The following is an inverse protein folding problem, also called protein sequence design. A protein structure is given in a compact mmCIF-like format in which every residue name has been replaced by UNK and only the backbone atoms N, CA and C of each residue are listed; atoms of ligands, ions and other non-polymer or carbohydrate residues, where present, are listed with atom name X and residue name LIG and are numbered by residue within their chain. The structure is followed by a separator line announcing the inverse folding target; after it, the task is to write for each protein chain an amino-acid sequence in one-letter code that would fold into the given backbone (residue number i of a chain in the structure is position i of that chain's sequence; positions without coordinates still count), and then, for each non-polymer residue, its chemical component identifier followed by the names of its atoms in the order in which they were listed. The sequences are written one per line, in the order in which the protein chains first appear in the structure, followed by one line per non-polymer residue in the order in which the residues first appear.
data_IF_252350893519
#
_entry.id   IF_252350893519
#
_cell.length_a   1.000
_cell.length_b   1.000
_cell.length_c   1.000
_cell.angle_alpha   90.00
_cell.angle_beta   90.00
_cell.angle_gamma   90.00
#
_symmetry.space_group_name_H-M   'P 1'
#
loop_
_entity.id
_entity.type
_entity.pdbx_description
1 polymer ?
#
# COMPACT_ATOMS: atom_id res chain seq x y z
N UNK A 1 -6.06 6.99 52.24
CA UNK A 1 -7.22 6.63 50.85
C UNK A 1 -7.13 7.01 49.69
N UNK A 2 -6.99 8.59 49.75
CA UNK A 2 -6.86 9.38 48.41
C UNK A 2 -6.00 9.05 47.64
N UNK A 3 -4.42 9.16 48.60
CA UNK A 3 -3.16 8.78 47.46
C UNK A 3 -2.86 7.55 47.13
N UNK A 4 -3.98 6.26 48.01
CA UNK A 4 -3.83 5.15 47.64
C UNK A 4 -4.76 4.94 45.95
N UNK A 5 -5.74 5.54 45.80
CA UNK A 5 -6.82 5.54 44.35
C UNK A 5 -5.84 6.50 43.76
N UNK A 6 -5.05 7.29 43.97
CA UNK A 6 -4.36 7.96 42.60
C UNK A 6 -3.16 7.49 42.18
N UNK A 7 -2.67 6.53 43.01
CA UNK A 7 -1.67 5.73 42.52
C UNK A 7 -2.04 4.93 41.94
N UNK A 8 -3.23 4.20 42.02
CA UNK A 8 -3.61 2.87 41.23
C UNK A 8 -4.23 3.45 40.22
N UNK A 9 -4.85 4.55 39.87
CA UNK A 9 -5.23 5.02 38.97
C UNK A 9 -3.71 5.36 38.14
N UNK A 10 -2.54 5.74 37.87
CA UNK A 10 -1.59 6.11 37.64
C UNK A 10 -0.99 5.11 37.17
N UNK A 11 -0.86 3.74 37.75
CA UNK A 11 -0.67 2.57 37.84
C UNK A 11 -1.04 1.99 36.33
N UNK A 12 -2.44 2.20 36.35
CA UNK A 12 -3.53 1.72 35.78
C UNK A 12 -3.25 2.20 34.34
N UNK A 13 -3.16 3.81 34.20
CA UNK A 13 -2.84 4.72 32.67
C UNK A 13 -1.41 4.28 32.31
N UNK A 14 -0.33 3.77 33.25
CA UNK A 14 0.75 3.53 32.85
C UNK A 14 0.54 2.43 31.89
N UNK A 15 0.20 1.53 32.88
CA UNK A 15 -0.11 -0.42 32.14
C UNK A 15 -0.72 -0.03 31.10
N UNK A 16 -2.19 0.37 30.63
CA UNK A 16 -2.18 0.78 29.59
C UNK A 16 -1.92 1.62 28.33
N UNK A 17 -1.28 2.51 29.06
CA UNK A 17 -0.28 3.29 27.73
C UNK A 17 0.78 2.32 27.68
N UNK A 18 1.19 1.20 28.05
CA UNK A 18 2.55 0.28 27.71
C UNK A 18 1.80 -0.59 27.01
N UNK A 19 0.43 -1.48 27.73
CA UNK A 19 -0.38 -2.16 26.53
C UNK A 19 -0.67 -1.66 25.56
N UNK A 20 -0.95 -0.42 25.11
CA UNK A 20 -1.10 0.21 23.95
C UNK A 20 0.02 0.47 22.89
N UNK A 21 1.17 1.03 23.76
CA UNK A 21 2.85 0.75 22.74
C UNK A 21 3.26 -0.50 22.80
N UNK A 22 2.75 -2.17 23.53
CA UNK A 22 2.67 -3.32 22.85
C UNK A 22 2.01 -3.88 21.38
N UNK A 23 0.96 -2.87 21.72
CA UNK A 23 -0.31 -3.52 20.77
C UNK A 23 -0.11 -3.35 19.32
N UNK A 24 1.31 -2.09 19.03
CA UNK A 24 1.76 -2.06 17.63
C UNK A 24 2.24 -3.23 16.86
N UNK A 25 1.94 -3.77 16.45
CA UNK A 25 2.91 -5.02 15.24
C UNK A 25 4.25 -3.87 14.49
N UNK A 26 5.38 -4.21 14.59
CA UNK A 26 6.43 -3.20 14.26
C UNK A 26 5.59 -3.21 12.71
N UNK A 27 5.76 -1.81 12.25
CA UNK A 27 6.02 -1.61 10.65
C UNK A 27 7.45 -2.29 10.27
N UNK A 28 7.60 -2.77 8.58
CA UNK A 28 8.49 -3.40 8.83
C UNK A 28 8.82 -2.30 7.11
N UNK A 29 10.22 -2.07 7.19
CA UNK A 29 10.65 -1.30 5.82
C UNK A 29 11.66 -2.62 5.00
N UNK A 30 10.83 -2.77 3.56
CA UNK A 30 11.59 -3.74 2.75
C UNK A 30 12.11 -2.93 1.73
N UNK A 31 13.14 -2.92 1.26
CA UNK A 31 13.90 -2.22 0.49
C UNK A 31 14.31 -3.04 -1.06
N UNK A 32 13.36 -2.92 -2.06
CA UNK A 32 13.30 -3.80 -3.06
C UNK A 32 14.20 -3.05 -4.06
N UNK A 33 14.49 -3.27 -5.72
CA UNK A 33 15.49 -3.34 -6.58
C UNK A 33 14.93 -2.09 -7.10
N UNK A 34 13.70 -1.09 -7.05
CA UNK A 34 13.14 0.00 -7.54
C UNK A 34 11.90 0.55 -7.24
N UNK A 35 11.21 -0.10 -6.18
CA UNK A 35 10.60 0.39 -5.39
C UNK A 35 10.58 0.15 -3.53
N UNK A 36 10.07 0.76 -2.95
CA UNK A 36 9.94 0.14 -0.88
C UNK A 36 8.90 -0.27 -0.23
N UNK A 37 8.93 -0.72 0.37
CA UNK A 37 7.42 -1.07 1.14
C UNK A 37 7.38 -1.20 2.58
N UNK A 38 6.88 -0.77 3.11
CA UNK A 38 6.47 -0.49 4.56
C UNK A 38 5.00 -1.84 4.76
N UNK A 39 5.70 -2.50 5.79
CA UNK A 39 4.66 -3.70 5.63
C UNK A 39 4.05 -3.79 7.31
N UNK A 40 2.85 -3.92 7.35
CA UNK A 40 2.20 -4.23 8.62
C UNK A 40 2.31 -5.45 9.55
N UNK A 41 3.04 -5.96 9.71
CA UNK A 41 2.71 -7.40 9.95
C UNK A 41 1.55 -7.72 11.22
N UNK A 42 0.44 -6.52 11.72
CA UNK A 42 -0.69 -6.43 12.40
C UNK A 42 -2.00 -7.51 11.46
N UNK A 43 -1.30 -6.67 9.88
CA UNK A 43 -2.39 -7.13 9.35
C UNK A 43 -2.29 -8.09 7.74
N UNK A 44 -0.76 -8.35 8.42
CA UNK A 44 -0.20 -9.28 7.45
C UNK A 44 -0.52 -8.52 5.92
N UNK A 45 -0.22 -6.79 5.40
CA UNK A 45 -0.61 -6.92 4.32
C UNK A 45 0.37 -5.37 4.31
N UNK A 46 1.08 -4.96 2.78
CA UNK A 46 1.60 -3.61 2.87
C UNK A 46 0.88 -2.44 3.61
N UNK A 47 1.05 -1.69 4.53
CA UNK A 47 0.61 -0.69 4.72
C UNK A 47 0.96 0.56 3.68
N UNK A 48 2.18 0.86 2.76
CA UNK A 48 2.40 1.45 1.97
C UNK A 48 3.26 0.60 0.93
N UNK A 49 3.27 1.20 -0.31
CA UNK A 49 4.32 0.80 -1.52
C UNK A 49 4.84 2.79 -1.80
N UNK A 50 6.17 2.45 -1.87
CA UNK A 50 6.25 3.74 -2.69
C UNK A 50 7.65 3.71 -4.01
N UNK A 51 7.78 4.52 -4.84
CA UNK A 51 8.58 4.67 -6.20
C UNK A 51 8.48 5.87 -6.59
N UNK A 52 9.31 5.87 -7.54
CA UNK A 52 9.60 7.38 -7.98
C UNK A 52 9.37 6.52 -9.84
N UNK A 53 8.80 7.33 -10.51
CA UNK A 53 7.80 6.71 -12.18
C UNK A 53 8.51 8.09 -13.42
N UNK A 54 9.42 7.57 -14.07
CA UNK A 54 9.88 8.19 -15.41
C UNK A 54 9.77 7.72 -16.17
N UNK A 55 9.35 8.33 -17.74
CA UNK A 55 9.47 7.33 -18.84
C UNK A 55 10.43 6.21 -19.09
N UNK A 56 11.53 6.59 -18.84
CA UNK A 56 13.13 5.43 -18.87
C UNK A 56 12.41 4.29 -18.12
N UNK A 57 11.76 4.03 -17.11
CA UNK A 57 11.28 3.11 -16.49
C UNK A 57 10.35 1.79 -16.36
N UNK A 58 9.59 2.19 -17.90
CA UNK A 58 8.99 1.09 -18.60
C UNK A 58 8.80 1.45 -19.96
N UNK A 59 9.14 0.65 -20.89
CA UNK A 59 8.86 -0.19 -22.18
C UNK A 59 7.99 -0.46 -22.54
N UNK A 60 7.07 -1.10 -22.02
CA UNK A 60 5.99 -1.98 -23.20
C UNK A 60 5.87 -3.10 -23.20
N UNK A 61 7.22 -4.07 -23.03
CA UNK A 61 7.84 -4.92 -23.94
C UNK A 61 7.76 -6.30 -22.69
N UNK A 62 7.61 -6.03 -21.64
CA UNK A 62 7.41 -7.03 -20.93
C UNK A 62 6.00 -7.79 -20.93
N UNK A 63 5.97 -8.68 -21.57
CA UNK A 63 4.43 -9.30 -21.45
C UNK A 63 4.40 -10.79 -20.59
N UNK A 64 5.35 -11.15 -20.52
CA UNK A 64 5.57 -12.66 -19.88
C UNK A 64 5.40 -12.40 -18.54
N UNK A 65 4.47 -12.48 -17.60
CA UNK A 65 4.18 -12.09 -16.62
C UNK A 65 4.40 -13.76 -15.70
N UNK A 66 4.90 -13.47 -14.40
CA UNK A 66 5.36 -15.11 -13.85
C UNK A 66 4.19 -15.45 -13.43
N UNK A 67 4.16 -16.89 -13.36
CA UNK A 67 2.48 -17.73 -13.14
C UNK A 67 2.19 -17.47 -11.49
N UNK A 68 2.87 -17.47 -10.79
CA UNK A 68 2.98 -17.56 -9.01
C UNK A 68 3.82 -16.13 -8.57
N UNK A 69 3.07 -15.00 -7.56
CA UNK A 69 4.17 -14.33 -6.51
C UNK A 69 5.24 -15.04 -5.74
N UNK A 70 6.53 -14.73 -5.63
CA UNK A 70 6.92 -15.34 -4.50
C UNK A 70 6.56 -14.58 -3.56
N UNK A 71 7.39 -15.53 -2.01
CA UNK A 71 7.27 -15.02 -0.69
C UNK A 71 8.32 -14.02 -0.82
N UNK A 72 8.14 -12.85 -0.12
CA UNK A 72 8.90 -11.57 -0.05
C UNK A 72 9.97 -11.87 0.82
N UNK A 73 11.55 -11.84 0.07
CA UNK A 73 12.59 -12.45 0.77
C UNK A 73 13.27 -11.28 1.89
N UNK A 74 13.08 -10.19 1.62
CA UNK A 74 13.09 -9.07 2.60
C UNK A 74 12.29 -8.83 3.67
N UNK A 75 11.26 -9.24 3.63
CA UNK A 75 10.49 -9.28 5.17
C UNK A 75 11.15 -10.61 6.27
N UNK A 76 11.17 -10.33 7.26
CA UNK A 76 11.14 -11.26 8.35
C UNK A 76 9.77 -12.41 8.11
N UNK A 77 9.91 -13.69 8.94
CA UNK A 77 8.52 -14.55 9.14
C UNK A 77 7.67 -13.79 10.23
N UNK A 78 6.49 -14.23 9.83
CA UNK A 78 6.05 -15.27 8.70
C UNK A 78 5.17 -14.08 7.16
N UNK A 79 5.84 -14.94 6.42
CA UNK A 79 5.31 -14.17 5.68
C UNK A 79 4.13 -14.93 4.59
N UNK A 80 3.13 -14.46 4.24
CA UNK A 80 2.31 -14.58 3.49
C UNK A 80 2.61 -15.40 2.00
N UNK A 81 1.67 -16.70 1.65
CA UNK A 81 1.96 -17.58 0.96
C UNK A 81 0.95 -17.04 -0.57
N UNK A 82 1.51 -17.46 -1.55
CA UNK A 82 0.85 -16.71 -3.64
C UNK A 82 -0.29 -17.81 -2.94
N UNK A 83 -1.04 -18.78 -2.52
CA UNK A 83 -1.73 -19.94 -2.72
C UNK A 83 -3.14 -18.79 -1.97
N UNK A 84 -2.33 -18.42 -0.62
CA UNK A 84 -3.60 -17.58 0.40
C UNK A 84 -4.00 -16.32 -0.49
N UNK A 85 -3.45 -16.13 -1.74
CA UNK A 85 -4.64 -14.76 -2.45
C UNK A 85 -5.30 -15.29 -3.66
N UNK A 86 -5.81 -17.25 -3.32
CA UNK A 86 -6.20 -16.96 -4.82
C UNK A 86 -8.08 -17.25 -4.13
N UNK A 87 -8.69 -16.39 -4.03
CA UNK A 87 -9.61 -16.03 -3.41
C UNK A 87 -10.86 -16.09 -4.36
N UNK A 88 -11.76 -16.72 -4.02
CA UNK A 88 -12.94 -16.26 -5.14
C UNK A 88 -13.56 -14.62 -5.20
N UNK A 89 -13.69 -14.28 -6.26
CA UNK A 89 -14.01 -13.19 -6.64
C UNK A 89 -12.93 -12.02 -6.16
N UNK A 90 -11.73 -12.13 -6.07
CA UNK A 90 -10.93 -11.68 -6.07
C UNK A 90 -9.45 -11.47 -6.94
N UNK A 91 -8.88 -10.42 -7.12
CA UNK A 91 -7.65 -10.44 -8.20
C UNK A 91 -6.13 -10.08 -7.23
N UNK A 92 -5.17 -11.14 -7.55
CA UNK A 92 -3.90 -10.42 -6.99
C UNK A 92 -3.46 -8.57 -7.85
N UNK A 93 -4.04 -7.60 -6.55
CA UNK A 93 -3.68 -6.24 -7.08
C UNK A 93 -1.98 -6.05 -6.65
N UNK A 94 -1.57 -5.58 -7.97
CA UNK A 94 -0.43 -5.11 -7.39
C UNK A 94 -0.34 -3.29 -6.78
N UNK A 95 0.25 -3.11 -6.13
CA UNK A 95 0.22 -1.81 -5.65
C UNK A 95 1.47 -1.01 -6.38
N UNK A 96 2.68 -1.86 -6.44
CA UNK A 96 3.75 -1.10 -7.67
C UNK A 96 3.65 -1.61 -8.98
N UNK A 97 2.77 -0.96 -9.65
CA UNK A 97 2.90 -2.39 -11.15
C UNK A 97 3.73 -2.63 -11.91
N UNK A 98 3.72 -3.69 -12.13
CA UNK A 98 5.06 -4.19 -12.69
C UNK A 98 4.98 -3.77 -14.42
N UNK A 99 4.07 -3.09 -15.01
CA UNK A 99 4.19 -2.23 -15.92
C UNK A 99 4.90 -0.87 -15.64
N UNK A 100 5.00 -0.44 -14.74
CA UNK A 100 6.29 0.78 -14.46
C UNK A 100 7.51 0.17 -13.91
N UNK A 101 7.53 -0.74 -14.21
CA UNK A 101 9.24 -1.71 -13.89
C UNK A 101 9.57 -2.80 -15.29
N UNK A 102 9.14 -2.43 -15.99
CA UNK A 102 9.09 -3.39 -17.44
C UNK A 102 10.85 -2.88 -18.32
N UNK A 103 11.09 -2.18 -18.34
CA UNK A 103 12.57 -1.59 -18.52
C UNK A 103 13.37 -2.64 -18.50
N UNK A 104 13.40 -3.17 -17.03
CA UNK A 104 14.33 -4.16 -17.03
C UNK A 104 13.68 -5.64 -16.14
N UNK A 105 14.19 -6.39 -16.46
CA UNK A 105 13.94 -7.87 -16.21
C UNK A 105 13.82 -8.29 -14.80
N UNK A 106 14.96 -7.70 -14.32
CA UNK A 106 15.38 -8.09 -12.80
C UNK A 106 13.76 -6.98 -11.38
N UNK A 107 13.90 -5.80 -12.26
CA UNK A 107 12.87 -4.70 -12.10
C UNK A 107 11.50 -5.55 -12.14
N UNK A 108 10.75 -5.87 -13.36
CA UNK A 108 9.71 -6.35 -13.52
C UNK A 108 9.34 -7.25 -12.54
N UNK A 109 10.73 -8.44 -12.59
CA UNK A 109 10.20 -9.64 -11.71
C UNK A 109 10.30 -9.43 -10.25
N UNK A 110 10.94 -8.17 -9.74
CA UNK A 110 10.97 -7.77 -8.72
C UNK A 110 9.64 -7.62 -7.47
N UNK A 111 8.71 -7.01 -9.02
CA UNK A 111 7.02 -6.84 -8.24
C UNK A 111 6.46 -7.80 -8.24
N UNK A 112 6.93 -9.22 -8.84
CA UNK A 112 5.86 -10.47 -8.09
C UNK A 112 6.25 -10.94 -6.81
N UNK A 113 6.26 -10.49 -5.81
CA UNK A 113 6.39 -10.53 -4.41
C UNK A 113 5.11 -10.19 -3.77
N UNK A 114 4.44 -11.75 -2.84
CA UNK A 114 3.53 -11.43 -1.77
C UNK A 114 2.97 -10.17 -1.12
N UNK A 115 4.12 -9.25 -0.81
CA UNK A 115 4.00 -8.10 -0.31
C UNK A 115 3.78 -6.80 -1.12
N UNK A 116 3.49 -6.99 -2.18
CA UNK A 116 3.12 -6.02 -3.36
C UNK A 116 2.22 -6.12 -3.71
N UNK A 117 1.36 -6.71 -2.91
CA UNK A 117 0.46 -7.43 -3.55
C UNK A 117 -1.31 -6.93 -1.95
N UNK A 118 -2.49 -6.96 -2.44
CA UNK A 118 -3.49 -6.87 -2.06
C UNK A 118 -4.77 -7.10 -2.97
N UNK A 119 -5.49 -8.10 -2.02
CA UNK A 119 -7.18 -8.53 -2.91
C UNK A 119 -7.69 -7.85 -3.54
N UNK A 120 -7.99 -7.35 -4.80
CA UNK A 120 -8.43 -6.23 -5.32
C UNK A 120 -9.66 -7.03 -5.99
N UNK A 121 -11.16 -6.72 -6.36
CA UNK A 121 -12.16 -7.08 -7.51
C UNK A 121 -11.82 -6.55 -8.50
N UNK A 122 -12.17 -7.50 -9.61
CA UNK A 122 -11.92 -7.74 -10.94
C UNK A 122 -12.35 -6.29 -11.44
N UNK A 123 -13.20 -5.62 -11.15
CA UNK A 123 -14.30 -4.18 -11.53
C UNK A 123 -12.61 -3.24 -11.41
N UNK A 124 -12.24 -3.39 -9.99
CA UNK A 124 -11.34 -2.18 -9.20
C UNK A 124 -10.14 -2.21 -9.83
N UNK A 125 -9.38 -3.56 -10.04
CA UNK A 125 -8.18 -3.88 -10.89
C UNK A 125 -7.87 -3.39 -11.92
N UNK A 126 -9.08 -3.72 -12.37
CA UNK A 126 -8.71 -3.89 -14.46
C UNK A 126 -9.65 -2.42 -14.73
N UNK A 127 -10.25 -1.53 -13.28
CA UNK A 127 -10.82 -0.06 -13.52
C UNK A 127 -10.02 0.41 -13.35
N UNK A 128 -10.94 1.70 -12.09
CA UNK A 128 -10.14 3.14 -11.48
C UNK A 128 -8.34 2.51 -11.17
N UNK A 129 -8.49 1.08 -10.48
CA UNK A 129 -6.92 1.43 -10.51
C UNK A 129 -5.62 0.93 -11.62
N UNK A 130 -6.73 0.64 -12.74
CA UNK A 130 -5.47 0.45 -14.24
C UNK A 130 -5.68 1.99 -14.36
N UNK A 131 -6.49 2.45 -14.86
CA UNK A 131 -6.89 3.94 -15.10
C UNK A 131 -5.68 4.81 -14.15
N UNK A 132 -5.92 4.86 -13.08
CA UNK A 132 -4.14 5.70 -12.43
C UNK A 132 -2.90 5.88 -13.01
N UNK A 133 -2.74 3.92 -12.90
CA UNK A 133 -2.01 3.93 -13.94
C UNK A 133 -1.11 4.06 -15.17
N UNK A 134 -2.24 4.51 -15.84
CA UNK A 134 -2.18 4.26 -17.02
C UNK A 134 -1.80 6.36 -16.91
N UNK A 135 -2.56 6.49 -16.33
CA UNK A 135 -2.77 8.35 -16.10
C UNK A 135 -0.56 8.83 -15.20
N UNK A 136 -0.52 7.50 -14.85
CA UNK A 136 1.13 7.90 -13.86
C UNK A 136 1.98 7.72 -15.37
N UNK A 137 1.76 6.72 -15.92
CA UNK A 137 2.64 6.33 -17.12
C UNK A 137 3.13 7.44 -18.15
N UNK A 138 1.28 8.31 -18.86
CA UNK A 138 1.35 9.01 -19.31
C UNK A 138 1.62 10.29 -18.93
N UNK A 139 1.40 10.99 -17.82
CA UNK A 139 2.48 12.18 -17.03
C UNK A 139 4.07 11.96 -17.65
N UNK A 140 4.80 10.74 -16.41
CA UNK A 140 5.82 10.44 -16.97
C UNK A 140 6.24 10.51 -18.30
N UNK A 141 5.32 10.11 -19.45
CA UNK A 141 6.06 10.38 -21.27
C UNK A 141 5.64 11.66 -21.42
N UNK A 142 5.11 13.15 -20.88
CA UNK A 142 4.95 14.33 -20.90
C UNK A 142 5.81 14.73 -19.90
N UNK A 143 6.70 14.03 -19.77
CA UNK A 143 8.56 14.62 -19.01
C UNK A 143 8.20 14.46 -17.43
N UNK A 144 7.09 14.11 -16.66
CA UNK A 144 7.13 14.70 -15.34
C UNK A 144 7.91 13.32 -14.57
N UNK A 145 8.79 13.51 -14.29
CA UNK A 145 9.33 12.56 -13.28
C UNK A 145 8.45 12.63 -11.59
N UNK A 146 8.04 11.14 -11.24
CA UNK A 146 6.20 11.36 -10.42
C UNK A 146 7.63 10.26 -8.88
N UNK A 147 7.27 10.81 -7.94
CA UNK A 147 7.10 10.13 -6.66
C UNK A 147 5.74 9.67 -6.79
N UNK A 148 5.48 8.15 -6.25
CA UNK A 148 4.13 7.94 -5.85
C UNK A 148 4.16 6.56 -5.34
N UNK A 149 2.65 6.79 -4.05
CA UNK A 149 2.59 6.13 -3.17
C UNK A 149 1.54 5.32 -3.01
N UNK A 150 0.89 4.38 -2.58
CA UNK A 150 -0.36 3.52 -2.85
C UNK A 150 0.16 2.75 -1.61
N UNK A 151 -1.36 2.24 -1.30
CA UNK A 151 -1.95 1.21 -0.12
C UNK A 151 -3.05 0.87 0.08
N UNK A 152 -3.37 0.57 0.95
CA UNK A 152 -5.08 0.17 1.17
C UNK A 152 -5.22 1.03 2.55
N UNK A 153 -6.21 1.73 2.37
CA UNK A 153 -7.10 1.86 3.81
C UNK A 153 -8.05 0.71 4.35
N UNK A 154 -7.97 0.71 5.92
CA UNK A 154 -8.59 0.28 6.75
C UNK A 154 -9.66 1.20 7.85
N UNK A 155 -10.59 0.51 7.46
CA UNK A 155 -11.69 1.15 8.57
C UNK A 155 -11.81 0.63 9.85
N UNK A 156 -11.53 -0.36 10.31
CA UNK A 156 -11.03 -1.43 11.51
C UNK A 156 -9.75 -2.00 11.59
N UNK A 157 -9.72 -2.70 12.57
CA UNK A 157 -8.82 -3.89 12.87
C UNK A 157 -8.79 -5.05 12.48
N UNK A 158 -7.90 -5.74 12.39
CA UNK A 158 -7.93 -7.20 11.87
C UNK A 158 -9.22 -8.32 12.69
N UNK A 159 -10.05 -8.40 12.54
CA UNK A 159 -10.83 -9.34 12.72
C UNK A 159 -10.40 -10.66 13.70
N UNK A 160 -10.36 -11.06 14.78
CA UNK A 160 -9.76 -12.26 15.47
C UNK A 160 -10.21 -13.56 14.90
N UNK A 161 -11.39 -13.58 14.00
CA UNK A 161 -11.91 -14.35 13.61
C UNK A 161 -11.11 -15.28 12.06
N UNK A 162 -10.29 -14.10 11.94
CA UNK A 162 -9.38 -14.54 10.54
C UNK A 162 -7.85 -14.66 11.09
N UNK A 163 -7.75 -15.40 10.38
CA UNK A 163 -5.95 -16.27 11.05
C UNK A 163 -5.45 -15.31 10.30
N UNK A 164 -4.01 -15.26 10.66
CA UNK A 164 -3.11 -14.45 10.74
C UNK A 164 -2.23 -14.38 8.63
N UNK A 165 -2.40 -15.67 9.20
CA UNK A 165 -1.93 -16.58 7.73
C UNK A 165 -3.03 -15.86 6.35
N UNK A 166 -3.95 -15.00 6.83
CA UNK A 166 -4.77 -14.82 5.78
C UNK A 166 -4.40 -13.62 5.59
N UNK A 167 -4.27 -12.99 4.02
CA UNK A 167 -4.32 -12.18 3.69
C UNK A 167 -5.94 -11.26 3.37
N UNK A 168 -5.79 -9.70 4.32
CA UNK A 168 -6.77 -8.89 4.52
C UNK A 168 -7.65 -8.66 3.05
N UNK A 169 -8.80 -8.18 2.88
CA UNK A 169 -9.21 -7.59 1.65
C UNK A 169 -9.79 -6.36 2.03
N UNK A 170 -9.05 -5.15 1.98
CA UNK A 170 -8.97 -3.61 2.27
C UNK A 170 -10.53 -3.36 1.67
N UNK A 171 -11.36 -2.83 2.32
CA UNK A 171 -12.05 -2.03 1.70
C UNK A 171 -12.32 -0.60 0.80
N UNK A 172 -10.90 -0.52 1.01
CA UNK A 172 -10.36 1.13 -0.15
C UNK A 172 -8.99 0.82 -0.20
N UNK A 173 -8.46 1.64 -1.67
CA UNK A 173 -6.99 1.70 -1.54
C UNK A 173 -7.14 3.66 -1.79
N UNK A 174 -5.86 3.44 -1.36
CA UNK A 174 -5.20 4.84 -2.06
C UNK A 174 -4.34 4.90 -2.85
N UNK A 175 -4.06 6.18 -3.63
CA UNK A 175 -2.65 6.47 -4.49
C UNK A 175 -2.51 7.77 -4.54
N UNK A 176 -1.14 8.09 -4.36
CA UNK A 176 -0.94 9.56 -4.31
C UNK A 176 0.25 9.88 -5.67
N UNK A 177 0.33 10.78 -6.44
CA UNK A 177 1.46 10.99 -6.87
C UNK A 177 1.67 12.07 -7.30
N UNK A 178 2.72 12.59 -7.04
CA UNK A 178 3.53 14.14 -6.54
C UNK A 178 4.22 14.31 -8.04
N UNK A 179 4.56 15.56 -8.14
CA UNK A 179 6.34 15.74 -9.39
C UNK A 179 7.11 16.10 -8.90
N UNK A 180 8.40 15.15 -9.07
CA UNK A 180 9.45 15.78 -8.31
C UNK A 180 10.05 17.11 -8.10
N UNK A 181 9.80 17.76 -9.46
CA UNK A 181 10.75 19.13 -9.67
C UNK A 181 10.01 20.45 -9.00
N UNK A 182 8.52 19.99 -8.42
CA UNK A 182 7.77 20.77 -7.57
C UNK A 182 7.71 20.79 -6.02
N UNK A 183 7.72 19.35 -6.04
CA UNK A 183 6.86 18.66 -4.90
C UNK A 183 5.43 18.80 -4.76
N UNK A 184 5.22 19.47 -5.83
CA UNK A 184 3.54 19.42 -5.67
C UNK A 184 3.00 18.45 -6.03
N UNK A 185 1.78 18.23 -5.35
CA UNK A 185 0.41 16.86 -5.26
C UNK A 185 -0.31 16.90 -6.59
N UNK A 186 0.09 16.06 -7.76
CA UNK A 186 -0.35 16.18 -9.00
C UNK A 186 -2.11 15.69 -8.71
N UNK A 187 -1.78 14.28 -8.60
CA UNK A 187 -3.07 13.27 -8.08
C UNK A 187 -3.09 12.73 -6.74
N UNK A 188 -4.33 12.77 -6.40
CA UNK A 188 -4.63 11.93 -5.03
C UNK A 188 -5.95 11.04 -5.37
N UNK A 189 -6.15 9.69 -4.77
CA UNK A 189 -7.31 8.90 -5.19
C UNK A 189 -7.80 8.19 -3.64
N UNK A 190 -8.83 7.85 -3.63
CA UNK A 190 -9.92 7.12 -2.54
C UNK A 190 -10.22 6.03 -3.63
N UNK A 191 -9.82 5.04 -4.03
CA UNK A 191 -10.14 3.97 -4.97
C UNK A 191 -11.29 2.69 -4.01
N UNK A 192 -12.87 3.16 -4.21
CA UNK A 192 -13.59 1.76 -3.24
C UNK A 192 -13.36 0.52 -3.82
N UNK A 193 -12.89 -0.97 -2.86
CA UNK A 193 -12.74 -2.06 -3.73
C UNK A 193 -13.85 -2.46 -3.79
N UNK A 194 -14.58 -2.38 -4.96
CA UNK A 194 -16.04 -2.78 -4.79
C UNK A 194 -15.76 -3.63 -6.27
N UNK A 195 -17.61 -4.32 -6.01
CA UNK A 195 -17.63 -5.23 -7.24
C UNK A 195 -18.43 -4.48 -8.49
N UNK A 196 -18.43 -2.46 -8.29
CA UNK A 196 -18.92 -1.68 -8.96
C UNK A 196 -17.72 -1.21 -9.83
N UNK A 197 -18.11 -1.37 -10.99
CA UNK A 197 -16.80 -0.45 -12.12
C UNK A 197 -16.90 0.94 -11.27
N UNK A 198 -15.60 1.45 -11.27
CA UNK A 198 -15.88 2.90 -11.41
C UNK A 198 -14.50 3.83 -12.22
N UNK A 199 -14.60 4.84 -12.60
CA UNK A 199 -13.84 5.37 -13.23
C UNK A 199 -12.57 6.23 -12.16
N UNK A 200 -11.36 6.22 -12.68
CA UNK A 200 -9.99 7.04 -11.68
C UNK A 200 -10.71 8.87 -11.71
N UNK A 201 -11.79 9.12 -12.78
CA UNK A 201 -11.79 10.44 -12.08
C UNK A 201 -13.02 10.71 -11.40
N UNK A 202 -13.51 10.30 -11.13
CA UNK A 202 -14.97 10.07 -9.98
C UNK A 202 -14.08 8.92 -8.26
N UNK A 203 -12.85 8.85 -8.40
CA UNK A 203 -12.33 8.54 -6.91
C UNK A 203 -11.17 9.63 -7.07
N UNK A 204 -10.90 10.85 -7.37
CA UNK A 204 -10.13 11.69 -7.28
C UNK A 204 -10.38 12.39 -6.02
N UNK A 205 -9.46 13.16 -4.83
CA UNK A 205 -9.65 13.63 -3.39
C UNK A 205 -8.10 14.95 -3.51
N UNK A 206 -8.46 15.37 -2.47
CA UNK A 206 -7.33 16.17 -2.30
C UNK A 206 -6.79 15.26 -0.98
N UNK A 207 -5.09 15.75 -0.90
CA UNK A 207 -4.18 15.16 -0.39
C UNK A 207 -4.65 14.77 1.17
N UNK A 208 -5.31 15.91 1.98
CA UNK A 208 -6.10 15.79 3.53
C UNK A 208 -6.77 14.66 3.47
N UNK A 209 -7.73 14.72 2.53
CA UNK A 209 -8.57 14.01 2.50
C UNK A 209 -8.44 12.32 2.65
N UNK A 210 -7.23 11.80 1.41
CA UNK A 210 -6.86 10.88 1.44
C UNK A 210 -5.63 10.40 2.50
N UNK A 211 -4.91 11.62 3.15
CA UNK A 211 -4.11 11.44 4.60
C UNK A 211 -4.79 11.21 5.55
N UNK A 212 -6.17 11.58 5.87
CA UNK A 212 -7.01 11.80 6.61
C UNK A 212 -7.66 10.09 7.15
N UNK A 213 -7.94 9.56 6.09
CA UNK A 213 -8.11 7.99 5.92
C UNK A 213 -7.56 6.82 6.27
N UNK A 214 -6.28 7.27 6.02
CA UNK A 214 -5.00 6.42 6.59
C UNK A 214 -4.45 6.46 8.10
N UNK A 215 -3.78 5.51 8.85
CA UNK A 215 -3.67 5.30 10.14
C UNK A 215 -2.31 6.63 10.06
N UNK A 216 -2.33 7.42 11.04
CA UNK A 216 -1.78 8.50 10.89
C UNK A 216 0.07 8.50 11.05
N UNK A 217 0.18 7.11 11.61
CA UNK A 217 1.67 6.79 11.19
C UNK A 217 2.51 7.23 10.07
N UNK A 218 1.43 6.57 9.08
CA UNK A 218 1.55 5.98 7.44
C UNK A 218 1.10 7.27 6.91
N UNK A 219 0.60 8.37 7.54
CA UNK A 219 0.22 9.09 6.87
C UNK A 219 1.73 10.35 6.96
N UNK A 220 2.12 10.56 8.62
CA UNK A 220 3.19 11.18 8.22
C UNK A 220 4.31 10.27 7.50
N UNK A 221 4.58 8.89 7.24
CA UNK A 221 5.46 8.58 6.16
C UNK A 221 5.58 8.96 4.90
N UNK A 222 3.66 9.09 4.47
CA UNK A 222 3.96 9.51 3.01
C UNK A 222 4.25 11.35 3.27
N UNK A 223 3.93 12.07 4.05
CA UNK A 223 3.84 13.59 4.25
C UNK A 223 5.90 13.47 4.17
N UNK A 224 6.88 13.05 4.72
CA UNK A 224 7.82 12.97 5.06
C UNK A 224 8.70 12.62 3.74
N UNK A 225 8.26 11.62 2.77
CA UNK A 225 7.99 11.28 1.60
C UNK A 225 8.08 12.15 0.50
N UNK A 226 6.66 12.38 0.51
CA UNK A 226 6.86 13.56 -0.61
C UNK A 226 7.19 14.99 -0.43
N UNK A 227 7.89 15.23 0.80
CA UNK A 227 8.91 16.43 0.71
C UNK A 227 10.10 16.45 0.61
N UNK A 228 10.71 15.21 0.23
CA UNK A 228 11.77 14.68 0.23
C UNK A 228 12.47 15.31 -1.40
#
# INVERSE_FOLDING_TARGET
MKDIIRLLELVILLAVGQIQLLAQAPLVHARHLSYDIVYDYSRMAPAMVFWTLQSSDFTGTMTAKPKYFKQDRFLPKPRLKNELFTFIGYQRGHLCPSGDRDSRKDWFKDTFVTSNIVPMTAETNAGAWKETETLCRWLAVQGHQLKIVAGPVWNQTRPDSIPQSFPLVPPTLYKIATCVAHDDVLLCWLIPNSATRQREIDCRHDLESVTTAIPFQISNLIRSWIRK
#
